data_IF_838751279515
#
_entry.id   IF_838751279515
#
_cell.length_a   1.000
_cell.length_b   1.000
_cell.length_c   1.000
_cell.angle_alpha   90.00
_cell.angle_beta   90.00
_cell.angle_gamma   90.00
#
_symmetry.space_group_name_H-M   'P 1'
#
loop_
_entity.id
_entity.type
_entity.pdbx_description
1 polymer ?
#
# COMPACT_ATOMS: atom_id res chain seq x y z
N UNK A 1 6.28 -0.67 1.43
CA UNK A 1 7.09 -1.42 2.30
C UNK A 1 6.66 -2.05 3.45
N UNK A 2 5.88 -2.60 4.04
CA UNK A 2 5.24 -3.49 5.50
C UNK A 2 6.07 -4.10 5.88
N UNK A 3 6.25 -4.36 7.34
CA UNK A 3 7.19 -5.13 8.15
C UNK A 3 6.13 -4.91 9.44
N UNK A 4 5.84 -6.25 9.67
CA UNK A 4 4.59 -6.09 11.07
C UNK A 4 3.94 -4.65 10.89
N UNK A 5 3.97 -3.73 11.95
CA UNK A 5 3.30 -2.48 12.16
C UNK A 5 3.78 -0.80 11.21
N UNK A 6 4.89 -1.18 10.93
CA UNK A 6 5.64 -0.11 10.00
C UNK A 6 5.26 0.11 8.65
N UNK A 7 4.94 1.21 8.20
CA UNK A 7 4.80 1.07 6.64
C UNK A 7 5.66 2.04 5.88
N UNK A 8 6.15 1.93 5.36
CA UNK A 8 6.84 2.58 4.81
C UNK A 8 6.23 2.98 3.09
N UNK A 9 6.32 4.26 2.40
CA UNK A 9 5.73 4.39 1.25
C UNK A 9 6.67 5.62 0.59
N UNK A 10 6.37 5.06 -0.78
CA UNK A 10 7.36 5.81 -1.80
C UNK A 10 6.53 6.40 -2.70
N UNK A 11 6.78 7.29 -3.48
CA UNK A 11 6.03 7.84 -4.64
C UNK A 11 7.49 8.68 -5.76
N UNK A 12 7.23 8.22 -6.71
CA UNK A 12 8.51 8.76 -7.85
C UNK A 12 9.73 8.66 -7.36
N UNK A 13 9.91 7.60 -6.42
CA UNK A 13 11.70 7.11 -5.58
C UNK A 13 11.56 8.11 -4.05
N UNK A 14 10.50 9.20 -3.82
CA UNK A 14 10.85 9.61 -2.98
C UNK A 14 10.00 8.93 -1.43
N UNK A 15 10.60 9.17 -0.40
CA UNK A 15 9.72 8.70 0.58
C UNK A 15 8.73 9.52 1.07
N UNK A 16 7.71 9.07 1.19
CA UNK A 16 6.70 10.24 1.21
C UNK A 16 5.76 9.79 2.66
N UNK A 17 6.09 8.83 3.22
CA UNK A 17 5.59 8.10 4.16
C UNK A 17 6.52 7.28 5.09
N UNK A 18 6.28 7.05 6.85
CA UNK A 18 7.18 6.61 7.66
C UNK A 18 5.73 6.44 8.94
N UNK A 19 5.10 5.54 9.12
CA UNK A 19 4.30 4.98 9.85
C UNK A 19 4.05 3.62 10.52
N UNK A 20 3.99 3.90 12.09
CA UNK A 20 3.58 2.74 12.61
C UNK A 20 1.91 2.47 13.07
N UNK A 21 1.36 1.42 12.83
CA UNK A 21 0.21 0.94 12.93
C UNK A 21 0.07 0.69 14.55
N UNK A 22 -1.04 0.95 15.56
CA UNK A 22 -1.17 0.62 16.54
C UNK A 22 -2.10 -0.59 16.53
N UNK A 23 -2.73 -1.06 15.39
CA UNK A 23 -3.68 -2.04 15.32
C UNK A 23 -3.30 -2.98 13.57
N UNK A 24 -2.57 -2.85 13.74
CA UNK A 24 -1.79 -3.88 12.23
C UNK A 24 -1.99 -5.13 12.65
N UNK A 25 -2.71 -5.84 11.72
CA UNK A 25 -2.81 -7.11 11.85
C UNK A 25 -1.91 -7.64 11.16
N UNK A 26 -1.19 -8.98 11.59
CA UNK A 26 0.04 -9.81 11.25
C UNK A 26 0.16 -10.14 10.05
N UNK A 27 -0.93 -10.58 9.26
CA UNK A 27 -1.36 -11.27 7.92
C UNK A 27 -2.46 -10.60 7.19
N UNK A 28 -2.69 -10.59 5.96
CA UNK A 28 -3.76 -10.72 5.07
C UNK A 28 -3.94 -10.31 4.03
N UNK A 29 -5.22 -10.22 2.62
CA UNK A 29 -4.95 -10.21 1.57
C UNK A 29 -4.64 -8.74 1.42
N UNK A 30 -3.41 -8.04 0.11
CA UNK A 30 -3.22 -6.94 -0.48
C UNK A 30 -4.81 -6.85 -1.45
N UNK A 31 -4.82 -5.76 -0.94
CA UNK A 31 -6.32 -5.23 -2.36
C UNK A 31 -5.82 -3.88 -2.47
N UNK A 32 -6.40 -3.52 -3.75
CA UNK A 32 -6.14 -2.36 -4.80
C UNK A 32 -7.70 -1.56 -4.58
N UNK A 33 -7.79 -0.72 -4.50
CA UNK A 33 -9.01 0.23 -4.00
C UNK A 33 -9.16 1.28 -4.91
N UNK A 34 -10.39 1.56 -5.93
CA UNK A 34 -10.84 3.12 -6.41
C UNK A 34 -11.51 3.04 -5.31
N UNK A 35 -11.90 4.68 -4.76
CA UNK A 35 -12.79 4.77 -4.06
C UNK A 35 -14.26 4.78 -5.29
N UNK A 36 -15.03 4.56 -4.10
CA UNK A 36 -16.43 3.77 -4.63
C UNK A 36 -17.45 5.12 -5.17
N UNK A 37 -18.71 5.20 -5.40
CA UNK A 37 -19.16 6.35 -5.71
C UNK A 37 -19.05 7.50 -6.50
N UNK A 38 -17.95 7.27 -7.20
CA UNK A 38 -17.30 8.16 -8.39
C UNK A 38 -17.45 7.49 -9.29
N UNK A 39 -17.32 8.57 -10.56
CA UNK A 39 -16.73 8.08 -12.18
C UNK A 39 -15.73 8.40 -12.39
N UNK A 40 -14.54 7.08 -11.92
CA UNK A 40 -12.90 7.20 -12.30
C UNK A 40 -12.95 6.48 -12.74
N UNK A 41 -11.87 5.81 -13.19
CA UNK A 41 -10.84 5.12 -14.12
C UNK A 41 -9.78 5.34 -13.22
N UNK A 42 -8.99 4.10 -12.94
CA UNK A 42 -7.53 4.19 -12.86
C UNK A 42 -6.99 2.42 -13.58
N UNK A 43 -5.49 2.38 -14.38
CA UNK A 43 -5.33 1.89 -14.85
C UNK A 43 -3.99 1.35 -14.24
N UNK A 44 -3.82 0.17 -13.82
CA UNK A 44 -2.31 -0.39 -13.05
C UNK A 44 -1.41 -1.21 -14.07
N UNK A 45 -0.06 -1.40 -14.17
CA UNK A 45 0.79 -2.03 -14.72
C UNK A 45 2.06 -2.40 -13.74
N UNK A 46 2.81 -3.40 -13.82
CA UNK A 46 3.65 -3.63 -13.08
C UNK A 46 3.73 -4.07 -11.89
N UNK A 47 2.61 -4.30 -11.21
CA UNK A 47 2.53 -4.61 -9.77
C UNK A 47 3.47 -5.57 -9.58
N UNK A 48 4.43 -5.78 -9.02
CA UNK A 48 5.42 -6.77 -8.07
C UNK A 48 5.42 -6.61 -6.84
N UNK A 49 5.35 -8.05 -5.92
CA UNK A 49 5.37 -8.65 -5.08
C UNK A 49 6.59 -8.86 -4.40
N UNK A 50 7.32 -8.81 -3.39
CA UNK A 50 8.53 -9.44 -2.77
C UNK A 50 8.56 -9.53 -1.29
N UNK A 51 8.70 -10.65 -1.05
CA UNK A 51 8.39 -10.99 0.41
C UNK A 51 10.17 -10.41 1.05
N UNK A 52 10.08 -10.10 2.60
CA UNK A 52 11.09 -9.62 3.09
C UNK A 52 11.36 -10.44 3.63
#
# INVERSE_FOLDING_TARGET
RAMGPKYTVWLQGKEVMNYESKSAKKVGPIGIQLHGNKNMSIDFRNLMLKEI
#
